data_IF_266781979322
#
_entry.id   IF_266781979322
#
_cell.length_a   1.000
_cell.length_b   1.000
_cell.length_c   1.000
_cell.angle_alpha   90.00
_cell.angle_beta   90.00
_cell.angle_gamma   90.00
#
_symmetry.space_group_name_H-M   'P 1'
#
loop_
_entity.id
_entity.type
_entity.pdbx_description
1 polymer ?
#
# COMPACT_ATOMS: atom_id res chain seq x y z
N UNK A 1 3.88 -31.55 -1.47
CA UNK A 1 4.48 -30.50 -0.13
C UNK A 1 4.01 -29.09 -0.44
N UNK A 2 3.58 -28.04 0.30
CA UNK A 2 2.80 -27.04 0.58
C UNK A 2 3.92 -25.87 0.70
N UNK A 3 3.53 -24.85 -0.28
CA UNK A 3 4.47 -23.91 -0.11
C UNK A 3 3.61 -22.98 0.57
N UNK A 4 4.76 -22.27 1.74
CA UNK A 4 4.24 -21.16 2.57
C UNK A 4 4.31 -19.66 1.78
N UNK A 5 2.88 -18.85 2.23
CA UNK A 5 3.40 -17.15 1.76
C UNK A 5 4.66 -16.76 2.23
N UNK A 6 4.97 -15.55 1.91
CA UNK A 6 5.87 -14.59 2.29
C UNK A 6 5.57 -13.90 3.37
N UNK A 7 6.48 -12.92 4.32
CA UNK A 7 5.83 -12.34 5.27
C UNK A 7 4.47 -11.31 5.50
N UNK A 8 4.80 -10.42 4.25
CA UNK A 8 3.86 -9.65 3.90
C UNK A 8 2.84 -9.92 2.89
N UNK A 9 2.68 -11.69 2.67
CA UNK A 9 1.40 -11.96 1.11
C UNK A 9 0.37 -11.56 1.82
N UNK A 10 -0.45 -11.23 0.48
CA UNK A 10 -2.06 -10.23 1.10
C UNK A 10 -2.67 -11.27 -0.32
N UNK A 11 -4.16 -12.14 0.08
CA UNK A 11 -4.56 -13.35 -0.87
C UNK A 11 -5.06 -12.09 -1.65
N UNK A 12 -4.79 -11.71 -3.22
CA UNK A 12 -5.53 -11.37 -4.20
C UNK A 12 -7.15 -11.70 -4.31
N UNK A 13 -8.10 -10.23 -3.90
CA UNK A 13 -9.36 -10.50 -4.10
C UNK A 13 -9.77 -8.79 -4.83
N UNK A 14 -11.11 -9.51 -4.99
CA UNK A 14 -11.61 -8.25 -5.68
C UNK A 14 -12.82 -7.86 -4.36
N UNK A 15 -13.52 -6.23 -4.30
CA UNK A 15 -14.00 -5.55 -3.73
C UNK A 15 -15.31 -5.51 -3.30
N UNK A 16 -16.07 -5.86 -2.23
CA UNK A 16 -17.86 -6.19 -2.78
C UNK A 16 -18.09 -4.60 -2.86
N UNK A 17 -17.87 -3.84 -2.42
CA UNK A 17 -18.48 -2.29 -2.74
C UNK A 17 -17.47 -1.51 -2.32
N UNK A 18 -17.84 -0.48 -2.98
CA UNK A 18 -16.81 0.84 -1.85
C UNK A 18 -16.33 1.17 -0.81
N UNK A 19 -16.86 0.52 0.06
CA UNK A 19 -17.16 0.51 1.69
C UNK A 19 -15.95 -0.29 1.86
N UNK A 20 -15.65 -1.57 1.07
CA UNK A 20 -14.85 -2.40 1.55
C UNK A 20 -13.46 -1.93 0.87
N UNK A 21 -13.16 -1.48 -0.26
CA UNK A 21 -12.34 -1.02 -1.06
C UNK A 21 -12.06 -0.02 -0.15
N UNK A 22 -12.11 1.09 0.16
CA UNK A 22 -12.17 2.27 1.28
C UNK A 22 -10.98 1.79 2.48
N UNK A 23 -12.25 0.11 3.33
CA UNK A 23 -11.40 -0.13 4.30
C UNK A 23 -9.98 -0.72 4.10
N UNK A 24 -9.68 -0.84 3.12
CA UNK A 24 -8.62 -2.22 2.22
C UNK A 24 -7.12 -0.72 2.10
N UNK A 25 -7.35 0.16 1.24
CA UNK A 25 -7.11 1.14 1.01
C UNK A 25 -6.06 2.14 2.51
N UNK A 26 -7.39 2.11 3.30
CA UNK A 26 -6.55 2.90 4.53
C UNK A 26 -5.70 2.10 5.39
N UNK A 27 -6.21 0.79 5.41
CA UNK A 27 -5.10 -0.49 6.07
C UNK A 27 -3.81 -0.21 4.72
N UNK A 28 -3.91 -0.55 4.07
CA UNK A 28 -2.19 -0.57 3.41
C UNK A 28 -2.01 1.08 3.50
N UNK A 29 -2.51 2.13 3.12
CA UNK A 29 -2.16 3.28 3.84
C UNK A 29 -1.22 3.71 5.16
N UNK A 30 -1.85 3.27 6.06
CA UNK A 30 -1.56 2.81 6.94
C UNK A 30 0.00 2.08 7.47
N UNK A 31 0.34 0.62 6.91
CA UNK A 31 1.00 0.06 6.60
C UNK A 31 2.18 0.63 6.11
N UNK A 32 1.86 1.47 5.37
CA UNK A 32 3.01 2.54 4.33
C UNK A 32 3.75 3.49 5.50
N UNK A 33 2.73 4.38 6.69
CA UNK A 33 3.17 5.43 7.22
C UNK A 33 3.95 5.02 8.35
N UNK A 34 3.70 3.95 8.52
CA UNK A 34 4.00 2.74 9.87
C UNK A 34 5.85 2.57 9.56
N UNK A 35 5.98 1.58 7.91
CA UNK A 35 7.40 1.60 7.51
C UNK A 35 8.24 2.49 7.51
N UNK A 36 7.68 4.03 6.93
CA UNK A 36 8.45 4.90 6.30
C UNK A 36 9.84 5.10 7.12
N UNK A 37 9.98 4.48 8.58
CA UNK A 37 11.45 4.61 9.58
C UNK A 37 12.32 3.22 8.84
N UNK A 38 11.63 2.51 8.24
CA UNK A 38 12.13 1.31 8.56
C UNK A 38 12.94 1.67 6.96
N UNK A 39 11.46 1.83 6.00
CA UNK A 39 12.67 2.30 4.43
C UNK A 39 13.38 3.11 4.75
N UNK A 40 13.83 4.56 5.69
CA UNK A 40 15.04 5.13 5.42
C UNK A 40 16.05 4.48 6.18
N UNK A 41 15.95 3.58 6.84
CA UNK A 41 17.17 2.66 7.35
C UNK A 41 17.90 1.75 6.44
N UNK A 42 16.49 1.18 5.55
CA UNK A 42 16.55 0.18 4.82
C UNK A 42 17.82 0.71 3.53
N UNK A 43 17.09 1.69 3.05
CA UNK A 43 17.32 2.39 1.95
C UNK A 43 18.65 3.64 1.62
N UNK A 44 19.21 3.56 2.96
CA UNK A 44 20.00 4.85 3.67
C UNK A 44 19.46 6.61 3.07
N UNK A 45 18.28 6.76 2.94
CA UNK A 45 17.38 7.55 2.73
C UNK A 45 18.09 9.05 3.19
N UNK A 46 18.42 10.27 2.42
CA UNK A 46 18.97 11.17 2.90
C UNK A 46 17.51 12.55 3.09
N UNK A 47 16.18 11.73 3.57
CA UNK A 47 15.59 12.49 4.20
C UNK A 47 14.94 12.50 4.98
N UNK A 48 14.45 12.67 5.78
CA UNK A 48 13.70 12.72 6.82
C UNK A 48 12.11 11.70 6.67
N UNK A 49 11.69 11.29 7.86
CA UNK A 49 10.53 10.10 7.91
C UNK A 49 8.98 11.08 7.45
N UNK A 50 9.44 12.35 8.15
CA UNK A 50 8.26 12.65 7.64
C UNK A 50 8.15 13.53 6.34
N UNK A 51 9.22 13.53 5.23
CA UNK A 51 9.35 13.59 3.92
C UNK A 51 8.70 12.39 3.53
N UNK A 52 9.48 11.47 3.84
CA UNK A 52 8.83 10.28 3.12
C UNK A 52 6.98 9.49 3.43
N UNK A 53 6.92 9.91 4.35
CA UNK A 53 5.52 10.06 4.67
C UNK A 53 4.57 10.67 3.92
N UNK A 54 5.28 12.06 3.72
CA UNK A 54 4.27 13.46 2.87
C UNK A 54 4.52 12.28 1.36
N UNK A 55 5.35 11.59 0.83
CA UNK A 55 5.23 11.24 -0.65
C UNK A 55 4.86 10.37 -0.83
N UNK A 56 4.96 9.33 0.39
CA UNK A 56 3.48 8.51 0.46
C UNK A 56 2.28 8.72 0.55
N UNK A 57 1.30 9.85 0.83
CA UNK A 57 0.38 10.63 0.85
C UNK A 57 0.41 10.66 -0.52
N UNK A 58 1.24 11.66 -1.35
CA UNK A 58 1.23 12.13 -2.23
C UNK A 58 0.79 11.04 -3.30
N UNK A 59 1.44 9.83 -3.42
CA UNK A 59 0.99 8.68 -4.11
C UNK A 59 -0.38 8.17 -3.88
N UNK A 60 -0.98 8.09 -2.53
CA UNK A 60 -2.22 7.78 -2.44
C UNK A 60 -3.20 8.66 -3.01
N UNK A 61 -2.88 10.29 -3.23
CA UNK A 61 -3.51 11.37 -3.19
C UNK A 61 -3.77 11.61 -5.08
N UNK A 62 -3.07 10.77 -5.98
CA UNK A 62 -2.60 11.28 -6.98
C UNK A 62 -4.00 10.20 -7.38
N UNK A 63 -4.03 8.62 -6.95
CA UNK A 63 -5.33 8.19 -7.43
C UNK A 63 -6.68 8.38 -6.55
N UNK A 64 -6.80 9.61 -5.75
CA UNK A 64 -7.52 10.22 -5.06
C UNK A 64 -9.02 9.52 -6.28
N UNK A 65 -9.32 10.34 -6.99
CA UNK A 65 -10.57 10.16 -8.00
C UNK A 65 -10.60 9.35 -9.03
N UNK A 66 -10.13 8.18 -8.22
CA UNK A 66 -10.33 6.60 -9.28
C UNK A 66 -12.28 6.19 -9.27
N UNK A 67 -12.96 6.34 -10.30
CA UNK A 67 -14.44 6.30 -9.82
C UNK A 67 -14.76 4.57 -10.62
N UNK A 68 -13.73 3.86 -10.88
CA UNK A 68 -13.62 2.36 -11.11
C UNK A 68 -13.59 1.38 -9.87
N UNK A 69 -14.08 0.84 -9.03
CA UNK A 69 -14.14 -0.03 -8.27
C UNK A 69 -12.71 -1.09 -8.54
N UNK A 70 -12.87 -1.77 -10.09
CA UNK A 70 -11.85 -2.67 -10.46
C UNK A 70 -10.63 -2.21 -10.49
N UNK A 71 -10.50 -0.68 -10.60
CA UNK A 71 -9.36 -0.24 -11.52
C UNK A 71 -8.75 -0.07 -9.72
N UNK A 72 -9.49 0.20 -8.40
CA UNK A 72 -8.78 0.83 -7.22
C UNK A 72 -8.81 -0.85 -6.86
N UNK A 73 -9.00 -2.28 -6.84
CA UNK A 73 -8.66 -3.34 -6.57
C UNK A 73 -7.33 -3.35 -7.44
N UNK A 74 -7.04 -3.29 -8.72
CA UNK A 74 -5.61 -3.35 -9.44
C UNK A 74 -4.64 -2.40 -8.69
N UNK A 75 -4.79 -1.36 -8.18
CA UNK A 75 -4.01 -0.91 -7.67
C UNK A 75 -3.93 -0.75 -5.83
N UNK A 76 -4.60 -1.33 -5.47
CA UNK A 76 -4.07 -2.36 -4.13
C UNK A 76 -3.28 -3.44 -4.38
N UNK A 77 -3.75 -4.39 -5.34
CA UNK A 77 -2.90 -5.10 -5.61
C UNK A 77 -1.25 -4.70 -5.48
N UNK A 78 -1.35 -3.71 -6.49
CA UNK A 78 0.09 -2.96 -6.58
C UNK A 78 0.48 -2.55 -5.53
N UNK A 79 -0.02 -2.06 -4.92
CA UNK A 79 0.56 -1.24 -3.95
C UNK A 79 0.51 -2.65 -2.58
N UNK A 80 0.33 -3.38 -2.43
CA UNK A 80 0.78 -4.40 -1.61
C UNK A 80 2.06 -5.41 -1.58
N UNK A 81 1.74 -5.37 -3.36
CA UNK A 81 3.59 -5.89 -3.79
C UNK A 81 4.28 -4.98 -3.77
N UNK A 82 4.19 -3.87 -3.90
CA UNK A 82 6.02 -3.04 -4.01
C UNK A 82 5.85 -2.43 -2.25
N UNK A 83 4.97 -3.42 -1.19
CA UNK A 83 4.87 -3.27 -0.24
C UNK A 83 6.01 -4.17 0.59
N UNK A 84 5.71 -5.54 -0.08
CA UNK A 84 5.98 -6.66 0.51
C UNK A 84 7.20 -6.88 -0.51
N UNK A 85 7.96 -6.26 -1.24
CA UNK A 85 9.42 -6.51 -1.63
C UNK A 85 10.27 -5.73 -1.19
#
# INVERSE_FOLDING_TARGET
>A
MAVLPTQFAVQTRQSANWNDARRRVLALYRNWVRAAPEIQTMYSVPLPVSAIRTRIRQEFERHRFVNKLAVTDVLLVKGNADYQV
#
